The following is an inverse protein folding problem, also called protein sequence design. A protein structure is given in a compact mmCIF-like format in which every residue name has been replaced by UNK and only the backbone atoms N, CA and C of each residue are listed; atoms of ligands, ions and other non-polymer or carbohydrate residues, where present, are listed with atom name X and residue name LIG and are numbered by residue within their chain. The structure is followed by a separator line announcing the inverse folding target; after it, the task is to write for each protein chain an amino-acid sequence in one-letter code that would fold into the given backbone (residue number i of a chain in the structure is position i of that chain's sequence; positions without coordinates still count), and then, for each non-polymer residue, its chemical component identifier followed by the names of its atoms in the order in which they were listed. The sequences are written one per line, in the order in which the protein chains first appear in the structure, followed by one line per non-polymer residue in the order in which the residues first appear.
data_IF_227127329269
#
_entry.id   IF_227127329269
#
_cell.length_a   1.000
_cell.length_b   1.000
_cell.length_c   1.000
_cell.angle_alpha   90.00
_cell.angle_beta   90.00
_cell.angle_gamma   90.00
#
_symmetry.space_group_name_H-M   'P 1'
#
loop_
_entity.id
_entity.type
_entity.pdbx_description
1 polymer ?
#
# COMPACT_ATOMS: atom_id res chain seq x y z
N UNK A 1 2.74 10.30 -19.42
CA UNK A 1 2.50 11.53 -18.66
C UNK A 1 2.43 13.01 -19.19
N UNK A 2 2.10 13.82 -18.91
CA UNK A 2 2.41 15.05 -20.17
C UNK A 2 2.15 14.91 -21.74
N UNK A 3 1.65 14.10 -21.95
CA UNK A 3 1.43 13.89 -23.38
C UNK A 3 2.42 12.87 -24.02
N UNK A 4 3.90 12.39 -23.73
CA UNK A 4 4.74 11.47 -23.83
C UNK A 4 4.71 10.22 -23.21
N UNK A 5 4.93 8.95 -23.78
CA UNK A 5 5.02 7.96 -23.32
C UNK A 5 6.63 7.22 -22.69
N UNK A 6 6.55 6.92 -21.30
CA UNK A 6 7.41 7.30 -20.65
C UNK A 6 7.62 5.65 -20.12
N UNK A 7 8.93 4.75 -20.52
CA UNK A 7 9.48 3.79 -20.32
C UNK A 7 9.42 3.26 -18.61
N UNK A 8 8.79 2.55 -17.96
CA UNK A 8 9.40 2.64 -16.09
C UNK A 8 10.56 3.13 -15.82
N UNK A 9 11.35 2.21 -16.53
CA UNK A 9 12.80 2.75 -16.06
C UNK A 9 13.22 4.81 -15.80
N UNK A 10 12.66 5.07 -16.54
CA UNK A 10 12.25 6.29 -16.69
C UNK A 10 12.20 7.37 -15.83
N UNK A 11 10.64 6.47 -15.35
CA UNK A 11 9.88 7.25 -14.19
C UNK A 11 10.82 6.58 -12.63
N UNK A 12 11.19 5.77 -13.18
CA UNK A 12 12.16 4.62 -11.36
C UNK A 12 13.54 6.06 -11.28
N UNK A 13 14.17 5.94 -12.50
CA UNK A 13 15.52 6.67 -12.06
C UNK A 13 15.38 8.09 -11.16
N UNK A 14 14.63 8.90 -11.55
CA UNK A 14 14.59 9.99 -10.44
C UNK A 14 14.13 9.37 -9.24
N UNK A 15 13.52 8.79 -8.99
CA UNK A 15 13.55 8.72 -7.19
C UNK A 15 14.87 7.76 -6.91
N UNK A 16 15.59 6.88 -8.09
CA UNK A 16 16.62 6.20 -6.86
C UNK A 16 17.72 7.26 -7.01
N UNK A 17 17.96 8.42 -7.89
CA UNK A 17 19.08 9.18 -8.45
C UNK A 17 18.29 10.30 -6.88
N UNK A 18 17.37 10.54 -6.37
CA UNK A 18 16.90 11.31 -5.32
C UNK A 18 17.60 10.66 -4.02
N UNK A 19 17.14 9.36 -4.19
CA UNK A 19 17.95 8.20 -3.25
C UNK A 19 19.77 8.83 -2.77
N UNK A 20 20.11 8.38 -4.09
CA UNK A 20 21.35 8.37 -4.05
C UNK A 20 22.18 9.64 -3.31
N UNK A 21 21.67 10.76 -3.98
CA UNK A 21 21.91 12.20 -3.71
C UNK A 21 21.80 12.27 -2.02
N UNK A 22 20.80 11.82 -1.45
CA UNK A 22 20.61 12.07 0.13
C UNK A 22 21.28 11.30 0.96
N UNK A 23 21.91 10.15 0.01
CA UNK A 23 22.57 9.28 1.22
C UNK A 23 24.34 9.92 0.62
N UNK A 24 24.48 10.24 -0.21
CA UNK A 24 25.76 11.08 -0.40
C UNK A 24 26.13 12.04 0.28
N UNK A 25 24.48 13.13 0.88
CA UNK A 25 24.51 13.97 2.04
C UNK A 25 24.95 14.06 3.01
N UNK A 26 24.21 12.41 3.85
CA UNK A 26 24.11 11.96 4.69
C UNK A 26 25.38 11.56 5.14
N UNK A 27 26.09 10.81 4.73
CA UNK A 27 27.56 10.01 4.46
C UNK A 27 28.65 11.45 4.36
N UNK A 28 28.64 12.18 3.74
CA UNK A 28 29.15 13.55 3.91
C UNK A 28 29.62 14.29 5.56
N UNK A 29 28.09 14.31 5.97
CA UNK A 29 28.06 14.67 7.09
C UNK A 29 28.56 14.05 8.26
N UNK A 30 28.64 12.41 8.32
CA UNK A 30 28.88 10.96 9.15
C UNK A 30 29.92 10.68 9.09
N UNK A 31 30.71 10.81 7.84
CA UNK A 31 32.25 10.04 7.82
C UNK A 31 33.34 11.13 7.40
N UNK A 32 34.27 11.01 8.10
CA UNK A 32 35.54 11.66 8.03
C UNK A 32 36.16 11.81 6.52
N UNK A 33 35.62 10.45 5.57
CA UNK A 33 36.07 10.20 4.33
C UNK A 33 35.04 10.26 3.38
N UNK A 34 34.64 11.15 2.46
CA UNK A 34 34.01 10.95 1.37
C UNK A 34 33.63 9.86 0.66
N UNK A 35 33.19 8.80 0.94
CA UNK A 35 33.52 7.79 0.45
C UNK A 35 31.97 7.70 -0.76
N UNK A 36 32.13 7.39 -1.58
CA UNK A 36 31.03 7.53 -2.94
C UNK A 36 30.06 6.70 -2.81
N UNK A 37 28.55 6.78 -2.95
CA UNK A 37 27.56 6.20 -2.72
C UNK A 37 27.42 5.80 -4.09
N UNK A 38 28.14 5.30 -4.59
CA UNK A 38 28.30 4.37 -5.94
C UNK A 38 27.62 2.78 -5.68
N UNK A 39 27.43 2.60 -4.75
CA UNK A 39 27.02 0.88 -4.38
C UNK A 39 25.25 0.57 -3.75
N UNK A 40 24.60 0.11 -4.55
CA UNK A 40 23.66 -0.23 -4.13
C UNK A 40 23.05 -1.43 -3.88
N UNK A 41 22.66 -2.64 -2.53
CA UNK A 41 21.59 -3.44 -2.46
C UNK A 41 20.22 -2.99 -2.78
N UNK A 42 19.91 -3.45 -3.84
CA UNK A 42 18.15 -3.13 -4.26
C UNK A 42 17.20 -4.57 -4.08
N UNK A 43 16.20 -4.02 -3.16
CA UNK A 43 15.33 -5.02 -2.62
C UNK A 43 14.48 -5.21 -4.20
N UNK A 44 14.21 -6.50 -4.63
CA UNK A 44 12.83 -7.32 -4.82
C UNK A 44 11.78 -7.68 -4.32
N UNK A 45 10.94 -8.11 -5.03
CA UNK A 45 9.82 -9.54 -4.26
C UNK A 45 10.21 -10.47 -5.06
N UNK A 46 9.66 -11.41 -4.31
CA UNK A 46 10.30 -12.78 -4.87
C UNK A 46 9.89 -13.36 -6.37
N UNK A 47 8.74 -12.89 -6.47
CA UNK A 47 8.03 -12.91 -8.32
C UNK A 47 7.23 -11.17 -8.15
N UNK A 48 7.99 -10.93 -9.61
CA UNK A 48 7.63 -9.32 -10.23
C UNK A 48 5.91 -9.73 -10.29
N UNK A 49 4.97 -8.83 -11.00
CA UNK A 49 3.98 -8.57 -11.60
C UNK A 49 3.99 -9.28 -13.11
N UNK A 50 3.48 -9.96 -13.82
CA UNK A 50 3.78 -10.55 -14.99
C UNK A 50 3.13 -12.20 -15.46
N UNK A 51 2.80 -11.56 -16.57
CA UNK A 51 2.01 -13.27 -17.07
C UNK A 51 3.43 -13.91 -18.17
N UNK A 52 3.97 -13.05 -18.43
CA UNK A 52 5.04 -13.80 -19.04
C UNK A 52 5.82 -14.74 -18.44
N UNK A 53 6.44 -15.45 -19.35
CA UNK A 53 7.59 -16.26 -18.19
C UNK A 53 9.07 -15.62 -17.77
N UNK A 54 9.29 -14.40 -18.49
CA UNK A 54 10.59 -13.75 -17.91
C UNK A 54 10.12 -12.45 -16.94
N UNK A 55 9.28 -12.22 -16.67
CA UNK A 55 8.68 -11.37 -15.51
C UNK A 55 9.59 -11.18 -14.72
N UNK A 56 10.10 -11.92 -14.11
CA UNK A 56 11.22 -12.26 -13.05
C UNK A 56 12.59 -11.11 -13.27
N UNK A 57 13.14 -11.54 -14.70
CA UNK A 57 13.79 -11.41 -15.71
C UNK A 57 13.74 -10.06 -16.11
N UNK A 58 12.60 -9.82 -16.51
CA UNK A 58 12.50 -8.18 -16.77
C UNK A 58 12.31 -7.28 -15.58
N UNK A 59 11.75 -7.37 -14.57
CA UNK A 59 11.35 -7.03 -13.52
C UNK A 59 12.74 -6.39 -12.98
N UNK A 60 13.87 -7.27 -12.47
CA UNK A 60 15.28 -6.97 -12.30
C UNK A 60 16.01 -6.19 -13.11
N UNK A 61 15.92 -6.96 -14.70
CA UNK A 61 16.81 -5.63 -15.70
C UNK A 61 16.33 -4.43 -15.78
N UNK A 62 15.01 -4.46 -15.53
CA UNK A 62 14.30 -2.28 -15.67
C UNK A 62 15.12 -1.87 -14.30
N UNK A 63 14.93 -2.82 -13.11
CA UNK A 63 15.74 -2.54 -12.00
C UNK A 63 17.19 -1.58 -11.95
N UNK A 64 17.92 -2.84 -12.80
CA UNK A 64 19.36 -2.73 -13.08
C UNK A 64 19.58 -1.39 -13.95
N UNK A 65 18.90 -1.62 -14.98
CA UNK A 65 19.13 -0.05 -15.86
C UNK A 65 18.31 1.02 -15.10
N UNK A 66 17.55 1.13 -14.07
CA UNK A 66 17.70 2.37 -13.36
C UNK A 66 18.32 2.87 -12.29
N UNK A 67 18.79 1.86 -11.86
CA UNK A 67 20.29 1.89 -10.56
C UNK A 67 21.31 2.36 -11.72
N UNK A 68 21.46 1.99 -13.20
CA UNK A 68 22.54 2.40 -13.57
C UNK A 68 22.52 4.24 -14.71
N UNK A 69 21.45 4.01 -14.47
CA UNK A 69 20.73 5.54 -14.65
C UNK A 69 21.40 6.59 -13.83
N UNK A 70 20.68 5.83 -12.35
CA UNK A 70 20.97 7.29 -11.23
C UNK A 70 22.72 7.29 -10.64
N UNK A 71 23.32 6.09 -11.40
CA UNK A 71 24.42 6.20 -11.40
C UNK A 71 24.90 5.36 -10.07
N UNK A 72 24.33 4.20 -9.16
CA UNK A 72 25.17 2.97 -8.97
C UNK A 72 25.87 2.27 -9.93
N UNK A 73 27.19 2.16 -9.39
CA UNK A 73 27.92 1.65 -10.39
C UNK A 73 28.01 -0.16 -10.03
N UNK A 74 28.19 -0.17 -8.48
CA UNK A 74 27.74 -1.64 -8.04
C UNK A 74 26.67 -2.11 -7.79
N UNK A 75 25.91 -2.68 -8.14
CA UNK A 75 24.65 -3.54 -7.90
C UNK A 75 24.57 -4.55 -7.62
N UNK A 76 23.44 -5.09 -6.32
CA UNK A 76 23.12 -6.26 -6.22
C UNK A 76 21.75 -6.30 -5.84
N UNK A 77 21.07 -7.35 -5.86
CA UNK A 77 19.64 -7.73 -5.18
C UNK A 77 19.69 -9.04 -4.49
N UNK A 78 18.39 -8.58 -3.87
CA UNK A 78 18.36 -9.14 -2.87
C UNK A 78 17.11 -9.44 -2.15
N UNK A 79 16.02 -10.37 -1.87
CA UNK A 79 14.76 -10.55 -2.25
C UNK A 79 14.32 -9.40 -0.49
N UNK A 80 13.14 -9.61 -0.86
CA UNK A 80 12.68 -8.49 0.42
C UNK A 80 12.42 -8.89 1.77
N UNK A 81 11.17 -10.48 1.07
CA UNK A 81 11.15 -11.28 2.76
C UNK A 81 12.38 -11.53 3.24
N UNK A 82 13.57 -11.67 2.34
CA UNK A 82 14.63 -12.45 3.45
C UNK A 82 15.40 -11.37 3.84
N UNK A 83 15.19 -9.99 3.32
CA UNK A 83 16.32 -9.04 3.81
C UNK A 83 15.59 -8.44 5.30
N UNK A 84 13.84 -9.06 5.35
CA UNK A 84 13.07 -8.55 6.36
C UNK A 84 13.48 -9.68 7.52
N UNK A 85 13.62 -10.63 7.28
CA UNK A 85 13.89 -12.03 8.28
C UNK A 85 15.47 -11.43 8.62
N UNK A 86 16.50 -11.47 7.93
CA UNK A 86 17.80 -11.05 8.21
C UNK A 86 17.87 -9.86 9.21
N UNK A 87 17.29 -8.99 8.96
CA UNK A 87 17.26 -7.81 9.77
C UNK A 87 17.00 -8.34 11.41
N UNK A 88 15.68 -8.93 11.56
CA UNK A 88 15.35 -9.46 12.75
C UNK A 88 17.06 -10.75 13.16
N UNK A 89 16.89 -11.39 12.38
CA UNK A 89 18.03 -12.38 13.12
C UNK A 89 19.26 -11.97 13.48
N UNK A 90 19.92 -10.41 12.35
CA UNK A 90 21.11 -10.32 12.92
C UNK A 90 21.19 -9.67 14.49
N UNK A 91 19.80 -9.76 14.83
CA UNK A 91 20.03 -9.27 16.21
C UNK A 91 19.78 -10.49 17.47
N UNK A 92 19.53 -11.49 16.96
CA UNK A 92 19.36 -12.95 17.75
C UNK A 92 20.38 -14.04 16.83
N UNK A 93 21.53 -13.75 16.96
CA UNK A 93 22.33 -15.04 16.12
C UNK A 93 22.46 -16.16 16.83
N UNK A 94 21.84 -16.37 17.71
CA UNK A 94 21.56 -17.90 18.39
C UNK A 94 20.41 -18.60 17.49
N UNK A 95 19.33 -17.82 17.18
CA UNK A 95 18.80 -18.59 16.09
C UNK A 95 19.60 -19.31 14.91
N UNK A 96 19.44 -20.52 15.01
CA UNK A 96 20.40 -21.44 13.45
C UNK A 96 19.13 -21.91 12.75
N UNK A 97 18.17 -21.99 13.15
CA UNK A 97 17.08 -22.83 12.12
C UNK A 97 15.66 -22.23 13.34
N UNK A 98 14.83 -21.65 12.15
CA UNK A 98 13.59 -21.30 12.05
C UNK A 98 12.75 -21.50 10.67
N UNK A 99 11.63 -21.97 10.93
CA UNK A 99 10.42 -21.46 10.04
C UNK A 99 9.80 -20.24 10.35
N UNK A 100 9.79 -19.41 9.11
CA UNK A 100 9.17 -18.11 9.41
C UNK A 100 8.03 -17.96 8.61
N UNK A 101 7.22 -16.71 8.86
CA UNK A 101 5.93 -16.11 7.72
C UNK A 101 6.57 -14.45 8.13
N UNK A 102 6.95 -14.00 7.10
CA UNK A 102 6.83 -12.50 6.55
C UNK A 102 5.72 -12.14 5.99
N UNK A 103 4.87 -11.12 6.94
CA UNK A 103 3.92 -10.50 6.21
C UNK A 103 4.55 -8.89 6.03
N UNK A 104 3.81 -8.76 4.77
CA UNK A 104 4.17 -7.44 4.73
C UNK A 104 3.04 -6.82 3.77
N UNK A 105 2.35 -5.90 4.78
CA UNK A 105 1.13 -4.73 4.44
C UNK A 105 1.34 -3.65 4.42
N UNK A 106 1.69 -3.43 2.70
CA UNK A 106 1.85 -2.04 2.70
C UNK A 106 0.62 -1.06 2.28
N UNK A 107 0.82 -0.57 1.30
CA UNK A 107 0.02 0.94 0.45
C UNK A 107 -1.18 -0.07 -0.29
N UNK A 108 -0.61 -0.46 -1.62
CA UNK A 108 -1.01 -1.29 -2.56
C UNK A 108 -1.35 -2.72 -2.56
N UNK A 109 -0.46 -3.51 -1.56
CA UNK A 109 -0.47 -5.35 -1.44
C UNK A 109 -0.47 -5.72 0.02
N UNK A 110 -0.42 -6.76 -0.42
CA UNK A 110 0.01 -7.91 1.06
C UNK A 110 0.38 -8.52 0.44
N UNK A 111 1.81 -9.20 0.78
CA UNK A 111 3.29 -9.59 0.59
C UNK A 111 3.25 -10.52 1.61
N UNK A 112 3.05 -12.20 1.30
CA UNK A 112 3.22 -13.25 2.37
C UNK A 112 4.50 -14.19 1.70
N UNK A 113 5.36 -14.46 2.65
CA UNK A 113 6.38 -15.15 2.53
C UNK A 113 6.38 -16.39 3.55
N UNK A 114 6.64 -17.66 3.06
CA UNK A 114 7.54 -18.68 4.35
C UNK A 114 8.46 -19.28 3.64
N UNK A 115 9.58 -18.59 4.79
CA UNK A 115 10.82 -18.67 4.68
C UNK A 115 11.70 -19.65 5.65
N UNK A 116 12.13 -20.95 5.20
CA UNK A 116 13.40 -21.65 6.45
C UNK A 116 14.57 -20.87 6.04
N UNK A 117 15.13 -20.40 7.54
CA UNK A 117 16.25 -20.43 7.91
C UNK A 117 16.88 -21.39 8.46
N UNK A 118 18.51 -22.58 8.36
CA UNK A 118 19.02 -23.03 8.55
C UNK A 118 20.54 -22.58 8.40
N UNK A 119 21.17 -21.99 9.43
CA UNK A 119 22.53 -21.83 9.21
C UNK A 119 22.68 -20.04 8.74
N UNK A 120 23.49 -20.05 7.49
CA UNK A 120 23.08 -18.78 6.86
C UNK A 120 22.20 -19.29 5.36
N UNK A 121 21.64 -20.25 5.16
CA UNK A 121 20.60 -20.26 4.33
C UNK A 121 19.65 -20.09 4.41
N UNK A 122 19.09 -19.37 3.67
CA UNK A 122 17.50 -19.01 3.26
C UNK A 122 16.75 -19.96 2.44
N UNK A 123 15.74 -20.35 2.51
CA UNK A 123 14.58 -21.07 1.47
C UNK A 123 13.53 -20.26 1.43
N UNK A 124 13.24 -19.76 0.07
CA UNK A 124 11.49 -19.53 0.49
C UNK A 124 10.86 -21.11 -0.18
N UNK A 125 10.05 -20.78 0.55
CA UNK A 125 9.23 -22.48 0.58
C UNK A 125 7.91 -21.77 0.18
N UNK A 126 7.34 -20.75 0.19
CA UNK A 126 5.81 -20.35 -0.95
C UNK A 126 6.21 -18.51 -0.75
N UNK A 127 5.60 -17.95 -1.39
CA UNK A 127 4.82 -16.32 -1.75
C UNK A 127 3.92 -16.45 -2.26
N UNK A 128 2.92 -15.14 -1.81
CA UNK A 128 1.53 -15.34 -2.07
C UNK A 128 1.51 -13.36 -1.94
N UNK A 129 1.18 -12.68 -3.29
CA UNK A 129 0.75 -11.58 -3.12
C UNK A 129 -0.42 -11.30 -3.72
N UNK A 130 -1.43 -10.40 -2.81
CA UNK A 130 -2.88 -10.12 -2.72
C UNK A 130 -2.55 -8.57 -3.26
N UNK A 131 -3.56 -8.09 -4.11
CA UNK A 131 -3.93 -6.65 -4.26
C UNK A 131 -4.67 -6.33 -2.79
N UNK A 132 -4.84 -6.42 -1.87
CA UNK A 132 -5.20 -6.48 -0.68
C UNK A 132 -3.89 -5.14 0.07
N UNK A 133 -4.26 -3.51 -0.05
CA UNK A 133 -3.73 -2.72 0.79
C UNK A 133 -4.47 -1.89 1.83
N UNK A 134 -3.65 -0.95 2.45
CA UNK A 134 -4.06 0.49 2.93
C UNK A 134 -4.56 1.16 1.96
N UNK A 135 -4.38 1.14 0.69
CA UNK A 135 -5.55 1.96 -0.14
C UNK A 135 -6.83 1.45 -0.73
N UNK A 136 -7.19 0.05 -0.53
CA UNK A 136 -8.42 -0.11 -0.57
C UNK A 136 -8.85 -0.32 1.10
N UNK A 137 -8.24 0.00 2.25
CA UNK A 137 -8.78 0.06 3.61
C UNK A 137 -9.65 1.50 3.21
N UNK A 138 -8.34 2.80 2.47
CA UNK A 138 -8.77 3.68 2.63
C UNK A 138 -9.90 3.81 1.64
N UNK A 139 -10.25 3.24 0.48
CA UNK A 139 -11.39 3.37 -0.25
C UNK A 139 -12.66 2.87 0.27
N UNK A 140 -12.77 2.27 1.26
CA UNK A 140 -13.58 1.75 2.10
C UNK A 140 -14.04 2.83 3.10
N UNK A 141 -13.18 3.04 3.67
CA UNK A 141 -13.66 4.22 4.55
C UNK A 141 -14.03 4.88 3.57
N UNK A 142 -13.79 5.86 2.66
CA UNK A 142 -14.22 6.91 1.92
C UNK A 142 -15.59 6.37 1.47
N UNK A 143 -15.84 4.91 0.44
CA UNK A 143 -17.15 4.52 1.01
C UNK A 143 -18.17 4.45 1.72
N UNK A 144 -18.01 4.37 2.82
CA UNK A 144 -18.74 3.97 4.19
C UNK A 144 -19.11 5.32 4.66
N UNK A 145 -18.21 6.17 4.87
CA UNK A 145 -17.93 7.46 5.65
C UNK A 145 -18.61 8.73 4.77
N UNK A 146 -17.99 8.90 3.31
CA UNK A 146 -18.29 9.75 2.70
C UNK A 146 -19.52 9.67 1.44
N UNK A 147 -19.87 8.42 1.01
CA UNK A 147 -20.99 8.73 0.16
C UNK A 147 -22.21 8.81 0.52
N UNK A 148 -22.56 8.73 1.93
CA UNK A 148 -23.67 8.62 1.83
C UNK A 148 -24.09 10.47 2.30
N UNK A 149 -22.51 11.20 2.88
CA UNK A 149 -22.84 12.47 2.77
C UNK A 149 -21.89 13.27 1.68
N UNK A 150 -22.07 12.52 0.76
CA UNK A 150 -21.68 13.20 -0.83
C UNK A 150 -23.05 13.11 -1.30
N UNK A 151 -24.32 12.17 -0.98
CA UNK A 151 -25.68 12.29 -1.52
C UNK A 151 -26.07 10.60 -1.86
N UNK A 152 -24.95 10.00 -1.93
CA UNK A 152 -25.28 8.42 -2.16
C UNK A 152 -26.94 7.74 -1.01
N UNK A 153 -27.83 6.64 -2.30
CA UNK A 153 -28.97 6.62 -1.86
C UNK A 153 -30.10 7.75 -1.54
N UNK A 154 -29.78 8.87 -1.71
CA UNK A 154 -30.74 10.30 -1.83
C UNK A 154 -31.53 10.32 -3.72
N UNK A 155 -33.08 10.51 -3.52
CA UNK A 155 -33.63 10.64 -4.04
C UNK A 155 -33.40 12.42 -5.01
N UNK A 156 -34.09 12.55 -6.49
CA UNK A 156 -33.94 13.26 -7.40
C UNK A 156 -35.18 13.61 -8.10
N UNK A 157 -35.89 14.79 -8.34
CA UNK A 157 -36.83 15.05 -9.34
C UNK A 157 -36.24 15.51 -10.75
N UNK A 158 -36.70 15.30 -12.03
CA UNK A 158 -36.56 15.52 -12.84
C UNK A 158 -37.48 15.87 -14.00
N UNK A 159 -37.38 16.76 -14.77
CA UNK A 159 -38.45 16.53 -16.10
C UNK A 159 -38.32 15.33 -16.83
N UNK A 160 -39.44 15.12 -17.05
CA UNK A 160 -39.56 14.27 -18.15
C UNK A 160 -40.73 14.93 -19.24
N UNK A 161 -40.95 14.13 -20.27
CA UNK A 161 -41.37 14.88 -21.40
C UNK A 161 -43.16 15.45 -21.54
N UNK A 162 -43.59 14.66 -20.44
CA UNK A 162 -45.12 15.05 -19.69
C UNK A 162 -45.48 15.14 -18.34
N UNK A 163 -44.14 14.68 -17.43
CA UNK A 163 -44.63 14.74 -15.76
C UNK A 163 -43.09 14.61 -15.55
N UNK A 164 -43.37 15.24 -13.89
CA UNK A 164 -41.65 15.28 -13.62
C UNK A 164 -41.73 13.54 -12.93
N UNK A 165 -40.86 12.98 -13.22
CA UNK A 165 -40.31 11.81 -12.78
C UNK A 165 -39.02 11.81 -11.40
N UNK A 166 -39.36 11.32 -10.03
CA UNK A 166 -38.34 11.11 -9.41
C UNK A 166 -38.15 9.78 -9.38
N UNK A 167 -36.65 9.18 -9.10
CA UNK A 167 -35.77 8.47 -9.03
C UNK A 167 -35.14 8.26 -8.03
N UNK A 168 -34.36 7.23 -7.74
CA UNK A 168 -33.16 7.38 -6.93
C UNK A 168 -31.89 8.23 -8.11
N UNK A 169 -31.42 9.08 -7.32
CA UNK A 169 -29.98 9.70 -8.05
C UNK A 169 -28.86 8.63 -8.13
N UNK A 170 -28.29 8.64 -10.05
CA UNK A 170 -27.61 7.54 -10.25
C UNK A 170 -25.99 7.26 -9.59
N UNK A 171 -26.17 7.68 -8.51
CA UNK A 171 -24.83 8.15 -7.48
C UNK A 171 -23.81 6.66 -7.45
N UNK A 172 -24.14 5.63 -9.08
CA UNK A 172 -23.41 4.39 -8.72
C UNK A 172 -22.65 5.04 -9.67
N UNK A 173 -23.16 6.09 -10.69
CA UNK A 173 -22.29 6.24 -11.91
C UNK A 173 -20.89 7.10 -11.32
N UNK A 174 -20.71 7.58 -10.34
CA UNK A 174 -19.93 9.14 -9.96
C UNK A 174 -18.82 7.75 -9.13
N UNK A 175 -18.88 6.58 -7.78
CA UNK A 175 -18.42 6.32 -7.60
C UNK A 175 -16.83 5.82 -7.52
N UNK A 176 -16.74 5.02 -8.63
CA UNK A 176 -15.08 4.21 -8.95
C UNK A 176 -14.85 5.73 -9.82
N UNK A 177 -14.87 6.68 -10.05
CA UNK A 177 -14.37 8.57 -10.33
C UNK A 177 -13.89 8.80 -8.86
N UNK A 178 -14.59 8.56 -7.87
CA UNK A 178 -14.73 9.08 -6.77
C UNK A 178 -13.57 8.15 -5.80
N UNK A 179 -13.60 6.93 -6.01
CA UNK A 179 -12.48 6.30 -5.26
C UNK A 179 -10.97 6.03 -5.94
N UNK A 180 -11.08 6.56 -7.13
CA UNK A 180 -9.44 7.19 -8.09
C UNK A 180 -9.42 8.36 -8.34
N UNK A 181 -8.74 9.15 -6.85
CA UNK A 181 -8.41 10.77 -7.19
C UNK A 181 -7.47 10.77 -8.14
N UNK A 182 -6.70 9.65 -9.02
CA UNK A 182 -5.99 9.98 -9.68
C UNK A 182 -6.77 10.55 -11.87
N UNK A 183 -8.11 9.94 -11.64
CA UNK A 183 -8.78 10.53 -12.31
C UNK A 183 -10.32 10.99 -12.02
N UNK A 184 -10.60 11.32 -10.99
CA UNK A 184 -11.70 12.29 -10.53
C UNK A 184 -11.56 13.73 -11.19
N UNK A 185 -11.26 13.67 -11.53
CA UNK A 185 -10.94 15.24 -12.60
C UNK A 185 -12.11 14.99 -13.36
N UNK A 186 -12.69 13.44 -14.34
CA UNK A 186 -13.35 13.44 -15.16
C UNK A 186 -14.70 14.04 -14.99
N UNK A 187 -14.99 13.64 -13.11
CA UNK A 187 -15.90 14.52 -12.82
C UNK A 187 -16.51 15.70 -13.16
N UNK A 188 -15.71 16.44 -13.37
CA UNK A 188 -15.72 17.86 -13.79
C UNK A 188 -16.51 18.31 -15.48
N UNK A 189 -16.63 16.89 -16.27
CA UNK A 189 -17.70 16.87 -17.26
C UNK A 189 -19.08 16.71 -17.35
N UNK A 190 -19.79 17.61 -17.97
CA UNK A 190 -21.24 18.37 -17.98
C UNK A 190 -22.10 17.30 -17.35
N UNK A 191 -21.83 15.97 -18.10
CA UNK A 191 -22.40 14.81 -17.81
C UNK A 191 -22.90 14.36 -16.15
N UNK A 192 -21.57 14.93 -15.31
CA UNK A 192 -21.96 14.43 -14.07
C UNK A 192 -21.82 15.91 -13.18
N UNK A 193 -21.58 16.95 -13.72
CA UNK A 193 -21.53 18.04 -12.59
C UNK A 193 -23.73 18.62 -13.06
N UNK A 194 -23.90 18.44 -14.31
CA UNK A 194 -25.59 18.78 -14.36
C UNK A 194 -26.33 17.92 -13.53
N UNK A 195 -26.22 16.81 -13.99
CA UNK A 195 -27.08 16.26 -12.70
C UNK A 195 -27.07 16.62 -11.26
N UNK A 196 -25.76 16.69 -10.36
CA UNK A 196 -25.36 17.00 -9.50
C UNK A 196 -26.45 18.62 -9.21
N UNK A 197 -26.40 19.86 -9.80
CA UNK A 197 -26.88 20.89 -10.09
C UNK A 197 -28.31 21.03 -9.94
N UNK A 198 -29.03 19.87 -10.60
CA UNK A 198 -30.09 19.94 -10.48
C UNK A 198 -30.73 19.40 -9.39
N UNK A 199 -30.16 18.59 -9.26
CA UNK A 199 -30.19 18.56 -7.68
C UNK A 199 -30.19 19.17 -6.57
N UNK A 200 -29.39 20.01 -6.45
CA UNK A 200 -29.45 21.31 -5.20
C UNK A 200 -30.54 22.10 -5.46
N UNK A 201 -30.82 22.47 -7.24
CA UNK A 201 -31.78 23.30 -6.94
C UNK A 201 -32.86 23.09 -6.25
N UNK A 202 -33.36 21.65 -5.75
CA UNK A 202 -34.65 21.12 -4.96
C UNK A 202 -34.60 21.69 -3.45
N UNK A 203 -33.30 22.76 -3.13
CA UNK A 203 -33.16 23.42 -1.73
C UNK A 203 -33.51 22.40 -0.62
N UNK A 204 -34.45 21.26 -0.87
CA UNK A 204 -34.54 20.18 0.64
C UNK A 204 -33.00 19.80 1.67
N UNK A 205 -33.04 19.35 2.36
CA UNK A 205 -32.01 18.67 3.14
C UNK A 205 -31.06 18.39 2.57
N UNK A 206 -31.44 17.20 1.04
CA UNK A 206 -30.08 16.45 0.72
C UNK A 206 -29.74 17.60 -0.46
N UNK A 207 -29.84 19.00 -0.63
CA UNK A 207 -28.83 19.55 -1.35
C UNK A 207 -28.09 19.83 -0.65
N UNK A 208 -27.82 19.91 1.04
CA UNK A 208 -26.60 19.99 1.41
C UNK A 208 -25.32 18.95 0.73
N UNK A 209 -25.89 17.57 0.67
CA UNK A 209 -25.25 16.62 0.60
C UNK A 209 -24.21 16.83 -0.94
N UNK A 210 -25.05 17.07 -1.75
CA UNK A 210 -24.65 17.35 -3.17
C UNK A 210 -23.79 18.46 -3.56
N UNK A 211 -24.06 19.37 -2.71
CA UNK A 211 -23.25 20.86 -2.17
C UNK A 211 -21.51 20.46 -1.80
N UNK A 212 -21.66 19.26 -1.11
CA UNK A 212 -20.28 18.78 -1.06
C UNK A 212 -20.17 18.42 -1.67
N UNK A 213 -20.50 17.30 -2.63
CA UNK A 213 -20.12 16.60 -3.78
C UNK A 213 -19.80 17.50 -5.05
N UNK A 214 -20.48 18.33 -5.11
CA UNK A 214 -20.19 19.74 -6.39
C UNK A 214 -18.73 20.19 -6.08
N UNK A 215 -18.54 20.57 -4.74
CA UNK A 215 -17.40 21.32 -4.45
C UNK A 215 -15.88 19.95 -4.60
N UNK A 216 -16.46 18.94 -4.04
CA UNK A 216 -15.34 18.23 -4.20
C UNK A 216 -14.74 17.90 -5.61
N UNK A 217 -15.58 17.95 -6.48
CA UNK A 217 -15.38 17.54 -7.90
C UNK A 217 -15.09 18.95 -8.35
N UNK A 218 -15.36 20.03 -8.35
CA UNK A 218 -15.50 21.65 -9.16
C UNK A 218 -13.52 22.12 -7.96
N UNK A 219 -13.40 21.42 -7.20
CA UNK A 219 -11.88 21.81 -6.46
C UNK A 219 -11.57 21.09 -6.58
N UNK A 220 -11.28 19.66 -6.94
CA UNK A 220 -10.65 18.57 -6.97
C UNK A 220 -10.18 18.29 -5.58
N UNK A 221 -10.98 18.26 -4.63
CA UNK A 221 -10.62 17.71 -3.73
C UNK A 221 -10.48 16.43 -3.17
N UNK A 222 -10.83 15.52 -4.07
CA UNK A 222 -10.37 14.03 -3.34
C UNK A 222 -9.62 13.88 -3.28
N UNK A 223 -8.23 13.91 -3.78
CA UNK A 223 -7.20 13.93 -3.26
C UNK A 223 -6.60 14.41 -1.91
N UNK A 224 -7.60 15.40 -1.04
CA UNK A 224 -7.63 15.75 0.68
C UNK A 224 -8.41 14.87 0.96
N UNK A 225 -9.43 14.36 0.89
CA UNK A 225 -10.58 13.74 1.38
C UNK A 225 -9.89 12.31 1.77
N UNK A 226 -8.86 11.34 0.66
CA UNK A 226 -8.36 10.76 0.45
C UNK A 226 -6.88 10.89 1.93
N UNK A 227 -6.35 11.41 1.52
CA UNK A 227 -5.45 12.04 3.06
C UNK A 227 -5.73 12.36 4.06
N UNK A 228 -6.82 12.86 4.37
CA UNK A 228 -7.48 12.95 5.79
C UNK A 228 -8.20 11.43 5.99
N UNK A 229 -8.21 10.58 5.32
CA UNK A 229 -8.40 9.24 5.52
C UNK A 229 -7.64 8.45 5.85
N UNK A 230 -6.18 8.69 5.22
CA UNK A 230 -5.02 7.80 5.67
C UNK A 230 -4.63 8.49 6.89
N UNK A 231 -4.78 9.74 7.67
CA UNK A 231 -4.60 10.59 8.90
C UNK A 231 -5.37 9.35 9.65
N UNK A 232 -6.63 9.58 9.22
CA UNK A 232 -8.26 9.23 10.31
C UNK A 232 -7.45 7.60 10.73
N UNK A 233 -7.14 6.84 9.61
CA UNK A 233 -6.77 5.68 9.80
C UNK A 233 -5.88 5.29 10.44
N UNK A 234 -4.97 5.34 10.38
CA UNK A 234 -3.18 5.49 11.14
C UNK A 234 -2.95 6.00 12.62
N UNK A 235 -4.25 7.44 12.39
CA UNK A 235 -4.21 7.90 13.98
C UNK A 235 -5.59 6.30 14.44
N UNK A 236 -6.56 5.72 14.38
CA UNK A 236 -6.84 4.89 14.88
C UNK A 236 -5.95 3.53 15.28
N UNK A 237 -4.79 3.07 14.72
CA UNK A 237 -4.08 2.27 15.00
C UNK A 237 -3.41 2.48 15.92
N UNK A 238 -3.10 3.82 16.64
CA UNK A 238 -2.57 4.24 18.02
C UNK A 238 -3.47 4.92 19.32
N UNK A 239 -4.50 4.96 18.77
CA UNK A 239 -5.76 5.93 19.61
C UNK A 239 -7.53 4.91 19.36
N UNK A 240 -8.17 5.48 20.41
CA UNK A 240 -9.24 4.53 20.55
C UNK A 240 -10.33 5.24 20.11
N UNK A 241 -9.92 5.95 19.69
CA UNK A 241 -11.07 7.34 19.02
C UNK A 241 -10.05 8.26 18.26
N UNK A 242 -10.81 8.99 17.20
CA UNK A 242 -9.91 9.59 16.01
C UNK A 242 -11.37 10.30 14.91
N UNK A 243 -10.61 11.86 14.83
CA UNK A 243 -11.84 12.47 14.51
C UNK A 243 -11.28 12.50 12.45
N UNK A 244 -11.99 12.26 11.95
CA UNK A 244 -12.28 12.82 10.18
C UNK A 244 -12.35 14.07 10.06
N UNK A 245 -11.83 15.47 9.69
CA UNK A 245 -12.22 16.46 9.74
C UNK A 245 -11.61 16.97 7.88
N UNK A 246 -12.51 17.18 7.32
CA UNK A 246 -12.74 17.64 5.95
C UNK A 246 -13.39 18.94 5.81
N UNK A 247 -12.74 19.98 6.24
CA UNK A 247 -13.82 21.57 6.11
C UNK A 247 -14.16 22.08 4.76
N UNK A 248 -12.89 21.74 3.91
CA UNK A 248 -13.67 22.09 2.26
C UNK A 248 -14.61 21.84 1.79
N UNK A 249 -15.02 20.74 2.64
CA UNK A 249 -16.74 20.41 2.18
C UNK A 249 -17.79 19.96 3.44
N UNK A 250 -16.71 20.52 4.62
CA UNK A 250 -18.09 20.74 5.82
C UNK A 250 -18.39 19.03 6.39
N UNK A 251 -16.98 18.30 6.42
CA UNK A 251 -17.51 17.21 7.27
C UNK A 251 -16.30 16.82 8.46
N UNK A 252 -17.16 16.15 9.29
CA UNK A 252 -16.98 16.32 10.78
C UNK A 252 -17.38 14.70 11.44
N UNK A 253 -16.39 14.19 11.44
CA UNK A 253 -16.86 12.75 11.91
C UNK A 253 -15.98 12.04 13.01
N UNK A 254 -16.32 11.69 14.01
CA UNK A 254 -15.40 11.19 15.01
C UNK A 254 -16.28 9.91 14.81
N UNK A 255 -14.84 8.65 14.68
CA UNK A 255 -14.89 7.24 14.93
C UNK A 255 -14.32 6.45 15.73
N UNK A 256 -14.32 5.84 16.23
CA UNK A 256 -13.82 4.63 17.32
C UNK A 256 -13.22 3.53 16.57
N UNK A 257 -12.46 2.81 17.11
CA UNK A 257 -11.27 2.07 16.44
C UNK A 257 -12.47 0.59 15.97
N UNK A 258 -13.54 0.26 17.33
CA UNK A 258 -14.33 -0.59 16.63
C UNK A 258 -15.12 -0.60 15.38
N UNK A 259 -15.88 0.67 15.29
CA UNK A 259 -16.56 0.87 14.12
C UNK A 259 -15.81 0.80 12.84
N UNK A 260 -14.40 1.49 12.67
CA UNK A 260 -13.44 1.31 12.04
C UNK A 260 -13.45 -0.35 11.55
N UNK A 261 -12.96 -0.89 12.51
CA UNK A 261 -12.55 -2.62 12.50
C UNK A 261 -13.48 -3.09 11.85
N UNK A 262 -15.06 -2.52 12.16
CA UNK A 262 -16.36 -2.83 11.35
C UNK A 262 -16.23 -2.78 10.01
N UNK A 263 -15.98 -1.55 9.80
CA UNK A 263 -15.97 -1.17 8.70
C UNK A 263 -14.94 -2.17 8.02
N UNK A 264 -13.88 -2.60 7.84
CA UNK A 264 -12.88 -3.30 7.43
C UNK A 264 -13.09 -4.84 7.42
N UNK A 265 -14.03 -4.91 8.02
CA UNK A 265 -14.00 -6.53 8.38
C UNK A 265 -13.95 -7.35 7.18
N UNK A 266 -14.70 -7.13 6.18
CA UNK A 266 -13.92 -7.71 4.71
C UNK A 266 -12.69 -8.07 4.47
N UNK A 267 -12.49 -6.75 4.54
CA UNK A 267 -10.76 -6.88 4.34
C UNK A 267 -9.65 -8.03 5.19
N UNK A 268 -10.23 -7.40 6.77
CA UNK A 268 -9.75 -8.52 7.42
C UNK A 268 -9.60 -9.86 7.38
N UNK A 269 -10.98 -10.17 6.42
CA UNK A 269 -11.10 -11.77 6.49
C UNK A 269 -10.31 -12.15 5.28
N UNK A 270 -10.17 -11.27 4.10
CA UNK A 270 -9.58 -11.73 3.07
C UNK A 270 -8.07 -11.63 3.31
N UNK A 271 -7.56 -11.09 4.35
CA UNK A 271 -6.13 -10.97 4.77
C UNK A 271 -6.06 -12.47 5.92
N UNK A 272 -7.05 -12.77 6.39
CA UNK A 272 -6.49 -13.65 7.02
C UNK A 272 -6.92 -15.45 6.41
N UNK A 273 -7.86 -15.21 5.32
CA UNK A 273 -7.42 -15.90 4.28
C UNK A 273 -6.46 -16.39 3.43
N UNK A 274 -6.02 -14.67 3.20
CA UNK A 274 -4.61 -14.87 2.10
C UNK A 274 -3.31 -15.73 3.24
N UNK A 275 -3.50 -15.78 4.01
CA UNK A 275 -2.42 -16.51 5.15
C UNK A 275 -2.71 -17.79 5.33
N UNK A 276 -4.29 -18.14 5.34
CA UNK A 276 -4.62 -19.68 4.74
C UNK A 276 -4.11 -20.18 3.64
N UNK A 277 -3.87 -19.33 2.55
CA UNK A 277 -3.70 -19.99 1.36
C UNK A 277 -2.47 -20.20 0.90
N UNK A 278 -1.09 -19.10 1.80
CA UNK A 278 -0.07 -19.16 2.05
C UNK A 278 0.58 -20.54 2.81
N UNK A 279 0.23 -20.96 3.91
CA UNK A 279 0.32 -21.84 4.26
C UNK A 279 -0.11 -23.05 3.54
N UNK A 280 -1.07 -23.33 3.02
CA UNK A 280 -1.86 -23.95 1.85
C UNK A 280 -0.50 -24.37 0.64
N UNK A 281 0.21 -23.22 0.37
CA UNK A 281 0.81 -23.50 -1.01
C UNK A 281 2.21 -24.02 0.04
N UNK A 282 2.62 -23.48 0.59
CA UNK A 282 3.70 -23.80 1.50
C UNK A 282 3.62 -25.59 2.49
N UNK A 283 2.68 -26.25 2.11
CA UNK A 283 2.47 -27.22 2.53
C UNK A 283 2.81 -27.23 4.34
N UNK A 284 2.54 -26.58 5.00
CA UNK A 284 2.52 -26.41 6.35
C UNK A 284 1.53 -25.85 7.18
N UNK A 285 1.03 -26.34 8.39
CA UNK A 285 0.05 -26.45 9.48
C UNK A 285 0.63 -24.75 10.40
N UNK A 286 -0.52 -23.94 10.57
CA UNK A 286 0.09 -22.73 11.51
C UNK A 286 0.92 -23.17 12.58
N UNK A 287 1.27 -24.09 13.29
CA UNK A 287 1.80 -24.67 14.03
C UNK A 287 3.44 -25.06 13.80
N UNK A 288 3.54 -25.04 12.56
CA UNK A 288 5.06 -25.44 12.49
C UNK A 288 5.66 -24.31 12.03
N UNK A 289 5.15 -22.55 12.33
CA UNK A 289 5.20 -21.56 11.83
C UNK A 289 5.90 -21.05 13.36
N UNK A 290 7.14 -20.83 13.18
CA UNK A 290 8.19 -20.80 14.57
C UNK A 290 7.94 -18.95 14.92
N UNK A 291 8.04 -18.36 14.22
CA UNK A 291 7.89 -16.43 14.25
C UNK A 291 7.34 -15.72 12.84
N UNK A 292 6.68 -15.12 13.03
CA UNK A 292 6.20 -14.00 12.35
C UNK A 292 6.61 -12.69 12.31
N UNK A 293 7.53 -12.20 11.06
CA UNK A 293 7.28 -10.92 10.97
C UNK A 293 6.57 -10.50 10.38
N UNK A 294 6.04 -9.26 10.90
CA UNK A 294 4.86 -8.22 10.33
C UNK A 294 5.78 -7.03 10.14
N UNK A 295 5.86 -6.63 8.82
CA UNK A 295 6.13 -5.11 8.48
C UNK A 295 5.00 -4.20 6.92
N UNK A 296 5.28 -3.19 6.71
CA UNK A 296 4.41 -2.72 6.46
C UNK A 296 3.51 -1.48 7.15
N UNK A 297 3.07 -0.48 6.38
CA UNK A 297 2.10 0.41 7.51
C UNK A 297 0.68 0.06 8.12
N UNK A 298 0.10 -0.91 7.01
CA UNK A 298 -0.95 -1.38 7.43
C UNK A 298 -0.73 -2.62 8.13
N UNK A 299 -0.21 -2.90 8.73
CA UNK A 299 0.31 -3.94 9.35
C UNK A 299 0.12 -3.99 11.09
N UNK A 300 0.16 -2.22 11.31
CA UNK A 300 0.09 -1.59 12.12
C UNK A 300 -1.39 -1.66 12.73
N UNK A 301 -2.18 -1.92 12.32
CA UNK A 301 -3.95 -1.96 12.52
C UNK A 301 -3.86 -3.07 13.66
N UNK A 302 -4.05 -2.37 14.84
CA UNK A 302 -4.48 -3.44 15.75
C UNK A 302 -4.78 -4.88 15.77
N UNK A 303 -6.38 -4.61 14.86
CA UNK A 303 -7.31 -6.10 14.18
C UNK A 303 -6.30 -6.94 12.81
N UNK A 304 -5.06 -6.22 12.72
CA UNK A 304 -4.18 -7.26 11.93
C UNK A 304 -3.29 -7.81 12.81
N UNK A 305 -2.69 -7.25 13.73
CA UNK A 305 -1.75 -7.68 14.71
C UNK A 305 -2.76 -9.12 15.04
N UNK A 306 -4.06 -8.69 16.34
CA UNK A 306 -5.03 -10.24 16.90
C UNK A 306 -5.24 -11.39 16.04
N UNK A 307 -5.39 -10.54 14.79
CA UNK A 307 -5.23 -12.07 13.86
C UNK A 307 -4.24 -13.19 13.86
N UNK A 308 -3.43 -12.15 13.59
CA UNK A 308 -1.70 -12.83 13.69
C UNK A 308 -1.56 -13.78 14.96
N UNK A 309 -1.63 -12.90 16.15
CA UNK A 309 -1.48 -13.49 17.55
C UNK A 309 -2.57 -14.75 17.55
N UNK A 310 -3.72 -14.56 17.25
CA UNK A 310 -4.69 -15.65 17.28
C UNK A 310 -3.92 -17.00 16.57
N UNK A 311 -3.88 -16.58 15.33
CA UNK A 311 -3.32 -17.82 14.31
C UNK A 311 -1.89 -18.30 15.08
N UNK A 312 -0.91 -17.50 15.62
CA UNK A 312 0.59 -17.82 15.66
C UNK A 312 0.79 -17.13 17.35
N UNK A 313 -0.35 -17.65 18.10
CA UNK A 313 0.01 -17.32 19.68
C UNK A 313 1.62 -16.88 20.27
N UNK A 314 1.62 -15.80 20.72
CA UNK A 314 3.32 -15.60 21.30
C UNK A 314 4.56 -15.80 20.09
N UNK A 315 4.09 -15.78 18.61
CA UNK A 315 5.24 -15.89 17.77
C UNK A 315 5.13 -14.39 17.18
N UNK A 316 4.32 -13.68 16.88
CA UNK A 316 4.20 -12.75 16.27
C UNK A 316 5.02 -11.10 16.98
N UNK A 317 5.90 -10.87 16.21
CA UNK A 317 6.85 -9.78 16.16
C UNK A 317 6.75 -8.53 15.28
N UNK A 318 6.72 -7.80 16.37
CA UNK A 318 7.00 -6.27 15.04
C UNK A 318 8.86 -5.91 15.12
N UNK A 319 8.85 -5.91 13.96
CA UNK A 319 10.62 -5.55 13.69
C UNK A 319 10.32 -4.38 12.92
N UNK A 320 10.94 -3.22 12.86
CA UNK A 320 10.56 -2.27 12.87
C UNK A 320 9.98 -1.98 10.81
N UNK A 321 8.49 -1.70 11.12
CA UNK A 321 7.69 -1.51 9.91
C UNK A 321 7.69 -1.29 8.50
N UNK A 322 8.93 -0.49 8.86
CA UNK A 322 9.14 0.70 8.21
C UNK A 322 10.17 0.72 7.53
N UNK A 323 11.75 0.15 8.13
CA UNK A 323 13.12 0.33 7.74
C UNK A 323 13.81 -1.21 8.02
N UNK A 324 12.76 -2.45 8.23
CA UNK A 324 13.18 -3.67 8.23
C UNK A 324 13.79 -4.28 7.04
N UNK A 325 13.10 -3.78 5.89
CA UNK A 325 13.20 -4.34 5.02
C UNK A 325 14.83 -3.38 4.47
N UNK A 326 15.02 -2.55 4.53
CA UNK A 326 16.18 -1.58 4.41
C UNK A 326 17.28 -1.63 5.20
N UNK A 327 17.67 -1.99 6.45
CA UNK A 327 18.08 -2.49 7.14
C UNK A 327 18.71 -3.70 7.00
N UNK A 328 17.99 -4.70 6.66
CA UNK A 328 18.25 -6.09 6.09
C UNK A 328 19.13 -5.68 4.65
N UNK A 329 18.97 -5.76 3.75
CA UNK A 329 19.48 -4.91 2.53
C UNK A 329 20.92 -4.67 2.74
N UNK A 330 20.28 -3.42 3.90
CA UNK A 330 22.21 -3.05 4.03
C UNK A 330 23.56 -4.30 4.75
N UNK A 331 22.83 -5.12 5.42
CA UNK A 331 22.93 -6.12 6.42
C UNK A 331 23.86 -7.48 4.85
N UNK A 332 22.54 -7.15 4.06
CA UNK A 332 22.92 -8.45 3.21
C UNK A 332 24.13 -7.61 2.08
N UNK A 333 24.53 -6.63 2.04
CA UNK A 333 25.14 -6.28 0.81
C UNK A 333 26.76 -6.00 2.25
N UNK A 334 26.62 -5.50 3.43
CA UNK A 334 27.73 -5.83 4.14
C UNK A 334 28.38 -7.68 4.24
N UNK A 335 27.42 -8.37 4.02
CA UNK A 335 27.77 -9.79 4.34
C UNK A 335 28.00 -10.26 2.69
N UNK A 336 27.50 -9.73 1.58
CA UNK A 336 28.08 -10.18 0.25
C UNK A 336 26.90 -11.01 0.00
N UNK A 337 25.87 -11.13 0.93
CA UNK A 337 24.73 -12.28 0.19
C UNK A 337 23.55 -11.64 -1.21
N UNK A 338 24.08 -10.49 -1.40
CA UNK A 338 23.43 -10.29 -2.84
C UNK A 338 23.79 -10.64 -3.80
N UNK A 339 23.02 -11.03 -5.09
CA UNK A 339 23.30 -11.62 -6.41
C UNK A 339 23.54 -10.69 -6.97
N UNK A 340 24.44 -10.78 -7.94
CA UNK A 340 25.14 -9.44 -9.15
C UNK A 340 23.87 -10.21 -10.22
N UNK A 341 23.76 -8.94 -11.20
CA UNK A 341 23.01 -9.20 -12.59
C UNK A 341 24.36 -9.90 -13.20
N UNK A 342 23.58 -11.07 -14.05
CA UNK A 342 24.68 -11.58 -14.90
C UNK A 342 24.81 -10.71 -16.03
N UNK A 343 26.18 -10.55 -16.49
CA UNK A 343 26.93 -9.53 -17.34
C UNK A 343 25.93 -10.24 -18.45
N UNK A 344 25.39 -8.90 -19.32
CA UNK A 344 24.56 -9.02 -20.64
C UNK A 344 25.76 -10.06 -21.86
N UNK A 345 24.87 -11.29 -22.15
CA UNK A 345 26.13 -11.74 -23.13
C UNK A 345 25.90 -11.33 -24.38
N UNK A 346 26.96 -10.59 -24.90
CA UNK A 346 27.52 -10.11 -25.93
C UNK A 346 26.27 -10.32 -27.26
#
# INVERSE_FOLDING_TARGET
VFERPFRLVALVTPLLLRIRKSLETCLRNNLQQASAADHACLGHPVNFEGLNASHNETGLQRLSEAGGYAGFQHQRFFPEPIAAAISYLFDYPEITSKTMLAVDFGGGTLDLCVLRHRGEKFEVVATHGVGLGGDHIDQQLFRRLLFPLLGKGERWRRKGEDREIETLFPFEEYEDLLLNWAVSYRLNQNQYTTPVMQRIEQEDEAAAKFRRLYELIKRNYSYLAFQAIKELKARLSSQEQARLDIPEIDIDIQLTRSEFETIIADQLSSFRQAIDDTLALAEIAASDVELVIRTGGSSLIPAVKNILEELFPGKVIEHDPFTSVAAGLAIAEYRGLGEKMPAKKP
#
